data_IF_637016027370
#
_entry.id   IF_637016027370
#
_cell.length_a   1.000
_cell.length_b   1.000
_cell.length_c   1.000
_cell.angle_alpha   90.00
_cell.angle_beta   90.00
_cell.angle_gamma   90.00
#
_symmetry.space_group_name_H-M   'P 1'
#
loop_
_entity.id
_entity.type
_entity.pdbx_description
1 polymer ?
#
# COMPACT_ATOMS: atom_id res chain seq x y z
N UNK A 1 8.20 7.25 -1.50
CA UNK A 1 7.80 7.94 -2.50
C UNK A 1 6.57 8.17 -2.20
N UNK A 2 6.32 9.40 -2.78
CA UNK A 2 4.86 10.75 -2.75
C UNK A 2 4.37 10.53 -3.88
N UNK A 3 3.67 10.00 -4.35
CA UNK A 3 2.81 9.99 -5.43
C UNK A 3 1.29 10.45 -5.58
N UNK A 4 0.72 11.11 -4.37
CA UNK A 4 -0.73 11.37 -4.30
C UNK A 4 -1.63 12.07 -4.97
N UNK A 5 -0.97 12.43 -6.26
CA UNK A 5 -2.06 12.57 -7.14
C UNK A 5 -2.05 11.54 -8.57
N UNK A 6 -1.05 10.58 -8.14
CA UNK A 6 -1.44 9.74 -8.98
C UNK A 6 -2.94 8.73 -9.01
N UNK A 7 -3.53 8.32 -9.88
CA UNK A 7 -4.39 7.74 -10.19
C UNK A 7 -4.65 6.45 -10.56
N UNK A 8 -3.89 6.03 -11.60
CA UNK A 8 -3.76 4.43 -12.14
C UNK A 8 -2.42 4.15 -11.88
N UNK A 9 -1.99 2.89 -11.80
CA UNK A 9 -1.06 1.78 -11.89
C UNK A 9 -1.35 1.07 -13.02
N UNK A 10 -0.99 1.18 -14.49
CA UNK A 10 -0.96 0.30 -15.37
C UNK A 10 -0.18 -0.51 -15.63
N UNK A 11 0.93 -1.33 -15.27
CA UNK A 11 1.58 -2.05 -15.19
C UNK A 11 1.78 -2.59 -14.04
N UNK A 12 1.65 -4.52 -13.90
CA UNK A 12 1.89 -5.31 -12.99
C UNK A 12 3.42 -5.34 -12.79
N UNK A 13 4.04 -5.14 -11.62
CA UNK A 13 5.08 -5.13 -10.87
C UNK A 13 5.80 -3.90 -11.11
N UNK A 14 4.83 -2.44 -10.95
CA UNK A 14 5.35 -1.04 -11.12
C UNK A 14 6.15 -0.88 -10.22
N UNK A 15 6.38 -1.33 -9.08
CA UNK A 15 7.48 -1.01 -7.82
C UNK A 15 8.18 -2.36 -7.60
N UNK A 16 8.02 -3.53 -8.19
CA UNK A 16 8.57 -4.60 -7.96
C UNK A 16 10.52 -4.50 -7.66
N UNK A 17 11.23 -5.11 -6.71
CA UNK A 17 12.36 -5.07 -6.46
C UNK A 17 12.77 -3.88 -5.80
N UNK A 18 11.80 -3.34 -5.37
CA UNK A 18 12.41 -1.77 -4.69
C UNK A 18 13.03 -2.11 -3.36
N UNK A 19 14.04 -2.51 -3.25
CA UNK A 19 14.40 -2.40 -1.67
C UNK A 19 15.09 -1.29 -0.78
N UNK A 20 14.86 -0.31 -1.35
CA UNK A 20 15.42 0.98 -0.64
C UNK A 20 13.84 1.95 -0.63
N UNK A 21 12.71 1.18 -0.77
CA UNK A 21 11.20 1.36 -1.17
C UNK A 21 10.71 1.15 0.52
N UNK A 22 10.54 2.51 1.68
CA UNK A 22 9.99 2.28 2.76
C UNK A 22 8.64 2.93 3.00
N UNK A 23 8.07 3.62 2.17
CA UNK A 23 7.00 4.08 2.10
C UNK A 23 6.01 4.86 1.05
N UNK A 24 5.60 4.35 0.81
CA UNK A 24 4.52 4.42 -0.57
C UNK A 24 2.72 4.77 -0.20
N UNK A 25 3.15 6.58 -0.66
CA UNK A 25 1.93 7.42 -0.61
C UNK A 25 1.07 7.79 -1.95
N UNK A 26 0.06 7.36 -2.49
CA UNK A 26 -0.71 7.96 -3.41
C UNK A 26 -2.60 7.44 -2.97
N UNK A 27 -2.73 9.01 -2.30
CA UNK A 27 -3.78 8.93 -1.79
C UNK A 27 -4.98 8.89 -2.68
N UNK A 28 -4.82 9.19 -4.30
CA UNK A 28 -6.27 9.14 -5.27
C UNK A 28 -5.72 7.76 -6.29
N UNK A 29 -4.77 7.07 -5.89
CA UNK A 29 -4.99 5.29 -6.71
C UNK A 29 -6.15 4.73 -5.98
N UNK A 30 -6.30 3.81 -7.32
CA UNK A 30 -7.63 2.97 -7.53
C UNK A 30 -7.64 1.41 -7.12
N UNK A 31 -5.90 0.93 -7.85
CA UNK A 31 -5.83 -0.25 -8.47
C UNK A 31 -4.19 -0.36 -7.85
N UNK A 32 -4.24 -1.28 -6.63
CA UNK A 32 -2.40 -2.03 -6.54
C UNK A 32 -2.62 -3.33 -6.76
N UNK A 33 -2.09 -3.43 -8.31
CA UNK A 33 -2.22 -4.52 -9.24
C UNK A 33 -1.18 -5.25 -8.39
N UNK A 34 -1.36 -7.12 -9.14
CA UNK A 34 -1.03 -7.85 -9.08
C UNK A 34 0.64 -7.68 -9.36
N UNK A 35 1.41 -8.32 -7.96
CA UNK A 35 2.79 -8.27 -7.75
C UNK A 35 2.95 -6.64 -8.33
N UNK A 36 2.37 -5.83 -7.81
CA UNK A 36 2.91 -4.07 -7.83
C UNK A 36 4.32 -4.02 -6.77
N UNK A 37 4.17 -4.63 -5.61
CA UNK A 37 4.96 -3.93 -4.98
C UNK A 37 6.34 -5.48 -4.19
N UNK A 38 5.92 -6.31 -5.35
CA UNK A 38 6.89 -7.58 -4.73
C UNK A 38 8.02 -7.42 -4.64
N UNK A 39 8.99 -8.27 -4.03
CA UNK A 39 10.48 -8.01 -3.43
C UNK A 39 10.43 -6.53 -2.70
N UNK A 40 9.60 -5.94 -2.23
CA UNK A 40 9.71 -4.58 -1.52
C UNK A 40 10.20 -5.05 -0.14
N UNK A 41 11.74 -5.99 0.32
CA UNK A 41 11.81 -6.43 1.22
C UNK A 41 11.82 -5.23 2.68
N UNK A 42 12.57 -3.52 2.62
CA UNK A 42 11.49 -2.66 3.22
C UNK A 42 10.54 -2.19 3.16
N UNK A 43 9.52 -2.06 2.84
CA UNK A 43 8.17 -1.74 2.69
C UNK A 43 7.23 -1.87 3.78
N UNK A 44 7.47 -0.28 4.79
CA UNK A 44 7.05 -0.92 6.32
C UNK A 44 5.65 0.06 6.43
N UNK A 45 5.24 0.65 5.19
CA UNK A 45 3.72 1.44 5.10
C UNK A 45 3.12 1.82 3.51
N UNK A 46 1.81 1.43 3.59
CA UNK A 46 1.33 1.85 2.19
C UNK A 46 -0.19 2.48 2.45
N UNK A 47 -0.32 3.73 1.82
CA UNK A 47 -1.04 4.45 1.99
C UNK A 47 -1.63 4.79 0.72
N UNK A 48 -2.82 3.87 0.48
CA UNK A 48 -3.64 3.95 -0.54
C UNK A 48 -5.00 3.77 -0.75
N UNK A 49 -5.63 4.74 0.31
CA UNK A 49 -6.76 4.30 0.97
C UNK A 49 -8.24 4.01 -0.17
N UNK A 50 -8.06 4.82 -1.27
CA UNK A 50 -9.08 4.63 -2.53
C UNK A 50 -9.06 3.12 -3.20
N UNK A 51 -7.65 2.45 -2.81
CA UNK A 51 -7.15 1.18 -3.67
C UNK A 51 -7.99 0.23 -3.27
N UNK A 52 -8.43 -0.83 -4.04
CA UNK A 52 -8.30 -2.19 -3.92
C UNK A 52 -7.12 -3.20 -4.28
N UNK A 53 -6.76 -3.67 -3.28
CA UNK A 53 -5.67 -4.73 -3.64
C UNK A 53 -6.02 -5.88 -4.43
N UNK A 54 -4.85 -6.46 -5.42
CA UNK A 54 -4.69 -7.63 -6.07
C UNK A 54 -3.79 -8.67 -5.59
N UNK A 55 -4.42 -10.08 -5.83
CA UNK A 55 -3.35 -10.84 -5.68
C UNK A 55 -2.03 -10.61 -5.83
N UNK A 56 -1.35 -11.19 -5.05
CA UNK A 56 0.69 -11.30 -4.55
C UNK A 56 0.84 -9.68 -4.75
N UNK A 57 0.00 -8.02 -4.68
CA UNK A 57 0.71 -7.39 -4.87
C UNK A 57 1.96 -7.29 -3.47
N UNK A 58 2.29 -7.86 -2.71
CA UNK A 58 2.92 -7.69 -1.71
C UNK A 58 3.81 -9.19 -1.33
N UNK A 59 4.05 -10.09 -2.39
CA UNK A 59 4.65 -11.50 -2.13
C UNK A 59 6.01 -10.90 -1.80
N UNK A 60 6.96 -11.38 -1.03
CA UNK A 60 8.09 -11.24 -0.19
C UNK A 60 8.52 -9.65 -0.06
N UNK A 61 7.38 -9.35 0.90
CA UNK A 61 7.45 -8.05 1.49
C UNK A 61 7.25 -8.02 3.07
N UNK A 62 7.99 -9.09 3.68
CA UNK A 62 7.94 -8.96 5.41
C UNK A 62 7.82 -7.58 6.28
N UNK A 63 8.31 -6.98 5.79
CA UNK A 63 8.85 -5.50 6.90
C UNK A 63 7.18 -4.61 6.74
N UNK A 64 6.10 -5.51 6.06
CA UNK A 64 4.73 -4.24 6.09
C UNK A 64 4.25 -4.30 6.96
N UNK A 65 4.17 -3.13 7.73
CA UNK A 65 3.00 -2.97 9.41
C UNK A 65 2.25 -2.09 9.21
N UNK A 66 1.67 -1.12 7.95
CA UNK A 66 0.95 -0.21 7.76
C UNK A 66 0.33 -0.62 6.45
N UNK A 67 -1.42 -0.88 6.12
CA UNK A 67 -2.21 -0.33 5.03
C UNK A 67 -2.90 0.41 5.34
N UNK A 68 -2.95 0.54 4.73
CA UNK A 68 -4.01 1.57 4.73
C UNK A 68 -4.77 1.79 2.70
N UNK A 69 -6.10 0.68 2.77
CA UNK A 69 -6.52 0.47 1.76
C UNK A 69 -8.39 0.45 1.32
N UNK A 70 -9.11 0.67 0.71
CA UNK A 70 -10.22 0.77 0.39
C UNK A 70 -10.86 -0.81 0.55
N UNK A 71 -10.17 -1.62 -0.09
CA UNK A 71 -10.49 -3.45 0.46
C UNK A 71 -9.26 -4.32 0.19
N UNK A 72 -8.87 -4.90 1.70
CA UNK A 72 -7.73 -5.32 1.96
C UNK A 72 -7.97 -6.96 1.61
N UNK A 73 -9.17 -7.16 1.39
CA UNK A 73 -9.90 -8.91 1.02
C UNK A 73 -9.35 -9.12 -0.69
N UNK A 74 -7.81 -9.28 -0.50
CA UNK A 74 -7.00 -10.42 -1.83
C UNK A 74 -6.80 -11.96 -1.52
N UNK A 75 -6.64 -12.07 -2.68
CA UNK A 75 -5.99 -13.85 -2.66
C UNK A 75 -4.94 -14.02 -2.56
N UNK A 76 -4.48 -15.08 -1.49
CA UNK A 76 -2.61 -14.68 -1.64
C UNK A 76 -2.23 -16.21 -1.19
N UNK A 77 -1.63 -16.99 -1.81
CA UNK A 77 -0.53 -18.55 -1.36
C UNK A 77 0.87 -18.29 -1.33
N UNK A 78 1.24 -16.99 -1.61
CA UNK A 78 2.79 -16.81 -1.43
C UNK A 78 3.80 -17.01 -0.53
N UNK A 79 3.01 -17.74 0.92
CA UNK A 79 3.92 -17.80 2.07
C UNK A 79 4.94 -16.64 2.71
N UNK A 80 4.82 -16.03 2.40
CA UNK A 80 6.00 -14.27 2.42
C UNK A 80 4.86 -13.03 2.36
N UNK A 81 3.98 -13.21 2.56
CA UNK A 81 3.23 -11.67 2.85
C UNK A 81 2.37 -11.44 3.91
N UNK A 82 2.48 -10.22 4.38
CA UNK A 82 1.24 -9.95 5.95
C UNK A 82 -0.29 -10.34 5.41
N UNK A 83 -0.49 -11.21 4.25
CA UNK A 83 -2.04 -11.76 4.28
C UNK A 83 -1.84 -13.85 4.85
N UNK A 84 -0.33 -13.74 4.08
CA UNK A 84 -0.22 -15.23 4.32
C UNK A 84 0.41 -15.55 5.43
N UNK A 85 0.92 -14.29 6.37
CA UNK A 85 1.76 -14.61 7.49
C UNK A 85 0.85 -14.26 8.44
N UNK A 86 -0.41 -13.87 8.58
CA UNK A 86 -1.44 -13.58 9.41
C UNK A 86 -1.23 -12.24 10.22
N UNK A 87 -0.76 -11.19 9.49
CA UNK A 87 -0.41 -10.26 9.77
C UNK A 87 -1.43 -9.29 9.43
N UNK A 88 -1.81 -9.12 8.21
CA UNK A 88 -2.98 -8.50 7.27
C UNK A 88 -3.94 -7.59 7.82
N UNK A 89 -4.74 -8.07 9.05
CA UNK A 89 -5.89 -7.46 10.05
C UNK A 89 -4.99 -6.49 10.74
N UNK A 90 -3.84 -6.95 11.63
CA UNK A 90 -3.08 -6.16 12.00
C UNK A 90 -2.31 -4.41 11.11
N UNK A 91 -1.96 -5.06 10.31
CA UNK A 91 -1.59 -3.84 8.77
C UNK A 91 -2.50 -2.71 8.82
N UNK A 92 -4.45 -3.51 9.04
CA UNK A 92 -5.20 -2.86 8.37
C UNK A 92 -5.52 -1.93 9.47
N UNK A 93 -5.33 -2.37 10.37
CA UNK A 93 -6.28 -1.47 12.20
C UNK A 93 -5.03 -0.67 11.65
N UNK A 94 -3.66 -0.37 11.94
CA UNK A 94 -2.91 0.28 11.93
C UNK A 94 -3.43 1.42 10.82
N UNK A 95 -3.30 1.13 9.76
CA UNK A 95 -3.42 2.20 8.81
C UNK A 95 -4.72 2.90 8.74
N UNK A 96 -5.39 2.38 9.51
CA UNK A 96 -7.01 2.89 10.03
C UNK A 96 -6.62 3.86 11.01
N UNK A 97 -5.85 3.52 12.37
CA UNK A 97 -5.44 4.09 13.15
C UNK A 97 -4.65 5.64 12.79
N UNK A 98 -3.93 5.11 11.60
CA UNK A 98 -2.98 6.34 11.04
C UNK A 98 -3.76 7.06 10.59
N UNK A 99 -4.91 6.41 9.63
CA UNK A 99 -5.97 8.10 8.95
C UNK A 99 -6.62 8.96 9.91
N UNK A 100 -6.13 8.65 11.42
CA UNK A 100 -6.72 9.51 12.31
C UNK A 100 -6.23 10.47 12.98
N UNK A 101 -4.83 10.70 12.64
CA UNK A 101 -3.87 11.14 12.85
C UNK A 101 -3.44 12.53 12.09
N UNK A 102 -3.17 13.71 13.29
CA UNK A 102 -2.66 14.78 12.37
C UNK A 102 -1.40 14.98 11.06
N UNK A 103 -1.13 14.22 11.54
CA UNK A 103 0.11 13.44 10.24
C UNK A 103 -0.51 13.64 8.51
N UNK A 104 -1.55 12.58 8.99
CA UNK A 104 -2.43 12.06 7.52
C UNK A 104 -3.28 13.31 7.30
N UNK A 105 -3.93 13.98 7.98
CA UNK A 105 -4.91 15.28 7.85
C UNK A 105 -3.69 16.21 6.61
N UNK A 106 -2.56 16.33 7.17
CA UNK A 106 -1.30 17.57 6.70
C UNK A 106 -1.17 16.85 5.35
N UNK A 107 -1.21 15.45 5.06
CA UNK A 107 -0.94 14.65 4.01
C UNK A 107 -2.14 15.25 3.14
N UNK A 108 -3.31 15.38 3.54
CA UNK A 108 -4.27 15.35 2.47
C UNK A 108 -4.43 16.85 1.94
N UNK A 109 -3.97 18.05 2.78
CA UNK A 109 -4.07 19.57 2.70
C UNK A 109 -3.00 19.74 1.56
N UNK A 110 -1.90 18.71 1.63
CA UNK A 110 -1.07 18.93 0.72
C UNK A 110 -1.06 18.85 -0.75
N UNK A 111 -2.25 17.78 -1.11
CA UNK A 111 -2.24 17.07 -2.27
C UNK A 111 -3.34 18.35 -2.78
N UNK A 112 -2.69 19.00 -4.10
CA UNK A 112 -3.35 20.08 -5.06
C UNK A 112 -4.39 19.12 -5.48
N UNK A 113 -5.58 19.91 -4.89
CA UNK A 113 -7.04 19.88 -5.53
C UNK A 113 -7.18 20.45 -7.02
N UNK A 114 -6.79 19.28 -7.81
CA UNK A 114 -7.01 19.57 -9.39
C UNK A 114 -8.85 18.57 -9.48
N UNK A 115 -9.80 19.29 -9.14
CA UNK A 115 -10.96 18.82 -9.99
C UNK A 115 -10.91 19.37 -11.14
#
# INVERSE_FOLDING_TARGET
>A
INLSSLKTLDSYYSFSDCPNLKLFIALKLQHINSRCFSYCTNLETILTPKATIYDWAFWECPAIKTILALNGGFSCYCENCPKCNGTLQQCLKNGKKFAKTEEYKKLLTLTPNYS
#
